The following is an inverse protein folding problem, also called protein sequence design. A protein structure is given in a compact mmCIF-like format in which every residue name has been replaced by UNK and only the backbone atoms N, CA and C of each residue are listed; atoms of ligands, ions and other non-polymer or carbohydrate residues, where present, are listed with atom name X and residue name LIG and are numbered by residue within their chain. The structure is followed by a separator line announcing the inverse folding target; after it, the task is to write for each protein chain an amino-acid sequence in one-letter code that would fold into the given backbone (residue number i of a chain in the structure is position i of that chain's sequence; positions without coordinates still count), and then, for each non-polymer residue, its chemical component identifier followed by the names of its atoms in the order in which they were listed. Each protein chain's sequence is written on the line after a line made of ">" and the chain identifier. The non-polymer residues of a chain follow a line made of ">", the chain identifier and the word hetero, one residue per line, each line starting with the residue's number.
data_IF_350097016221
#
_entry.id   IF_350097016221
#
_cell.length_a   1.000
_cell.length_b   1.000
_cell.length_c   1.000
_cell.angle_alpha   90.00
_cell.angle_beta   90.00
_cell.angle_gamma   90.00
#
_symmetry.space_group_name_H-M   'P 1'
#
loop_
_entity.id
_entity.type
_entity.pdbx_description
1 polymer ?
#
# COMPACT_ATOMS: atom_id res chain seq x y z
N UNK A 1 -28.60 4.45 -8.40
CA UNK A 1 -28.16 4.43 -7.24
C UNK A 1 -26.94 3.33 -7.32
N UNK A 2 -26.86 2.06 -7.86
CA UNK A 2 -25.81 0.97 -8.34
C UNK A 2 -24.46 1.36 -9.07
N UNK A 3 -24.56 2.12 -10.32
CA UNK A 3 -23.65 3.03 -10.69
C UNK A 3 -22.83 3.87 -10.35
N UNK A 4 -23.34 4.91 -9.30
CA UNK A 4 -22.52 5.49 -9.03
C UNK A 4 -21.68 4.81 -7.41
N UNK A 5 -22.49 3.84 -6.86
CA UNK A 5 -21.50 2.95 -5.85
C UNK A 5 -20.91 2.06 -6.66
N UNK A 6 -20.76 2.00 -7.97
CA UNK A 6 -19.93 1.31 -8.71
C UNK A 6 -18.69 1.96 -8.76
N UNK A 7 -19.14 2.81 -9.44
CA UNK A 7 -18.25 3.54 -10.44
C UNK A 7 -17.49 5.06 -8.97
N UNK A 8 -17.72 5.04 -7.89
CA UNK A 8 -17.44 4.96 -6.57
C UNK A 8 -16.42 3.98 -6.22
N UNK A 9 -16.86 2.58 -5.68
CA UNK A 9 -15.32 1.32 -5.44
C UNK A 9 -14.76 1.46 -6.26
N UNK A 10 -14.88 1.31 -7.50
CA UNK A 10 -13.73 1.12 -8.76
C UNK A 10 -12.75 2.56 -9.08
N UNK A 11 -13.05 3.78 -8.84
CA UNK A 11 -12.21 5.19 -8.64
C UNK A 11 -11.18 5.16 -7.76
N UNK A 12 -12.39 4.44 -6.02
CA UNK A 12 -11.29 4.95 -4.53
C UNK A 12 -10.22 3.83 -4.63
N UNK A 13 -10.51 2.59 -5.26
CA UNK A 13 -9.72 1.29 -5.31
C UNK A 13 -8.46 1.71 -5.98
N UNK A 14 -9.07 2.32 -7.02
CA UNK A 14 -7.07 3.28 -8.10
C UNK A 14 -6.59 4.31 -7.61
N UNK A 15 -7.49 5.30 -6.88
CA UNK A 15 -6.83 6.19 -6.36
C UNK A 15 -6.15 5.59 -4.76
N UNK A 16 -7.14 4.64 -3.82
CA UNK A 16 -5.43 4.36 -3.12
C UNK A 16 -4.51 3.47 -3.52
N UNK A 17 -4.96 2.97 -4.89
CA UNK A 17 -3.22 1.96 -5.41
C UNK A 17 -1.84 3.54 -5.39
N UNK A 18 -2.57 4.33 -6.00
CA UNK A 18 -1.48 5.24 -6.39
C UNK A 18 -1.30 6.13 -4.83
N UNK A 19 -2.07 6.37 -4.04
CA UNK A 19 -1.70 6.60 -2.79
C UNK A 19 -0.78 5.37 -1.74
N UNK A 20 -0.91 4.81 -2.14
CA UNK A 20 -0.42 3.40 -1.17
C UNK A 20 1.07 2.93 -2.25
N UNK A 21 1.18 3.90 -3.59
CA UNK A 21 2.57 3.91 -4.40
C UNK A 21 3.54 4.59 -3.40
N UNK A 22 2.84 5.84 -3.89
CA UNK A 22 3.23 7.13 -3.28
C UNK A 22 3.90 7.08 -1.65
N UNK A 23 3.16 6.32 -1.01
CA UNK A 23 3.35 5.98 0.30
C UNK A 23 4.47 4.71 0.85
N UNK A 24 4.96 3.83 -0.22
CA UNK A 24 5.58 2.79 0.13
C UNK A 24 7.21 3.74 -0.37
N UNK A 25 7.11 4.14 -1.80
CA UNK A 25 8.02 5.13 -2.35
C UNK A 25 8.92 6.34 -0.96
N UNK A 26 7.76 7.21 -0.75
CA UNK A 26 8.32 8.29 0.16
C UNK A 26 8.57 7.19 1.97
N UNK A 27 8.15 6.06 2.07
CA UNK A 27 8.51 5.66 3.13
C UNK A 27 9.78 5.18 3.25
N UNK A 28 10.19 4.43 1.72
CA UNK A 28 11.84 4.53 1.40
C UNK A 28 13.14 5.07 1.45
N UNK A 29 12.31 6.24 1.20
CA UNK A 29 12.78 7.72 1.30
C UNK A 29 13.20 8.14 1.92
N UNK A 30 12.15 8.40 3.10
CA UNK A 30 12.62 8.80 4.45
C UNK A 30 13.57 7.84 5.08
N UNK A 31 13.41 6.61 4.95
CA UNK A 31 14.88 5.77 5.52
C UNK A 31 16.17 5.87 5.05
N UNK A 32 16.22 6.76 3.83
CA UNK A 32 17.45 7.22 3.48
C UNK A 32 17.82 8.10 4.33
N UNK A 33 17.59 9.03 4.66
CA UNK A 33 17.75 9.78 5.43
C UNK A 33 17.71 11.12 4.55
N UNK A 34 17.70 10.87 3.39
CA UNK A 34 17.83 12.14 1.84
C UNK A 34 16.56 13.22 1.98
N UNK A 35 16.51 14.38 1.41
CA UNK A 35 16.34 15.34 1.41
C UNK A 35 15.74 14.92 -0.52
N UNK A 36 13.90 15.38 -0.60
CA UNK A 36 13.63 14.99 -1.91
C UNK A 36 12.73 16.02 -2.29
N UNK A 37 12.35 16.84 -3.00
CA UNK A 37 12.19 17.62 -3.95
C UNK A 37 11.64 19.18 -2.93
N UNK A 38 13.29 19.14 -2.37
CA UNK A 38 13.19 20.50 -1.72
C UNK A 38 12.90 20.06 -0.51
N UNK A 39 11.99 19.16 0.20
CA UNK A 39 11.45 19.14 1.20
C UNK A 39 12.73 18.43 2.35
N UNK A 40 12.62 19.13 3.77
CA UNK A 40 14.07 18.07 4.33
C UNK A 40 12.55 16.91 5.03
N UNK A 41 13.61 16.22 5.61
CA UNK A 41 13.51 14.73 6.11
C UNK A 41 12.25 14.79 6.71
N UNK A 42 11.95 15.72 7.94
CA UNK A 42 10.45 15.79 8.07
C UNK A 42 9.59 15.67 7.12
N UNK A 43 9.44 16.41 6.24
CA UNK A 43 8.72 17.10 5.37
C UNK A 43 8.07 16.00 4.64
N UNK A 44 9.32 15.11 3.80
CA UNK A 44 9.04 13.23 3.42
C UNK A 44 8.19 13.11 4.47
N UNK A 45 8.96 12.78 5.67
CA UNK A 45 7.89 11.92 6.78
C UNK A 45 6.70 12.32 6.80
N UNK A 46 6.62 13.57 6.75
CA UNK A 46 4.86 14.43 7.02
C UNK A 46 3.77 13.62 5.55
N UNK A 47 4.40 14.29 4.05
CA UNK A 47 3.69 13.46 2.97
C UNK A 47 3.53 12.03 3.24
N UNK A 48 4.65 10.96 3.49
CA UNK A 48 4.41 9.74 3.68
C UNK A 48 3.31 9.30 4.79
N UNK A 49 3.33 10.36 5.68
CA UNK A 49 1.82 9.89 6.64
C UNK A 49 0.81 10.01 6.20
N UNK A 50 0.58 11.20 5.42
CA UNK A 50 -0.70 11.93 4.63
C UNK A 50 -1.14 10.96 3.49
N UNK A 51 0.00 10.90 2.84
CA UNK A 51 -0.40 9.69 1.76
C UNK A 51 -0.77 8.64 2.11
N UNK A 52 0.00 7.52 3.48
CA UNK A 52 -1.02 6.70 3.98
C UNK A 52 -2.10 6.60 4.57
N UNK A 53 -2.43 7.99 5.33
CA UNK A 53 -3.81 8.20 5.94
C UNK A 53 -4.91 8.07 4.92
N UNK A 54 -4.38 8.71 3.62
CA UNK A 54 -5.46 9.32 2.60
C UNK A 54 -5.88 7.72 1.28
N UNK A 55 -4.75 7.22 1.65
CA UNK A 55 -4.48 5.97 1.23
C UNK A 55 -5.39 5.02 1.97
N UNK A 56 -5.40 5.13 3.45
CA UNK A 56 -6.37 4.01 4.00
C UNK A 56 -7.72 4.48 4.35
N UNK A 57 -8.10 5.92 4.06
CA UNK A 57 -9.26 6.11 3.85
C UNK A 57 -9.98 5.61 2.76
N UNK A 58 -9.34 5.80 1.74
CA UNK A 58 -9.93 5.60 0.02
C UNK A 58 -9.91 3.87 -0.13
N UNK A 59 -9.50 2.88 0.09
CA UNK A 59 -9.70 1.61 0.98
C UNK A 59 -11.20 1.43 1.82
N UNK A 60 -11.27 2.11 2.47
CA UNK A 60 -12.52 2.16 3.31
C UNK A 60 -13.43 2.42 2.75
N UNK A 61 -13.38 3.59 2.03
CA UNK A 61 -14.55 3.82 1.38
C UNK A 61 -15.12 2.82 0.53
N UNK A 62 -13.55 2.50 -0.73
CA UNK A 62 -13.49 1.23 -1.93
C UNK A 62 -14.35 -0.38 -1.23
N UNK A 63 -13.66 -0.14 0.44
CA UNK A 63 -14.81 -1.36 1.09
C UNK A 63 -16.01 -1.34 1.21
N UNK A 64 -16.84 -0.28 1.77
CA UNK A 64 -17.82 0.43 1.86
C UNK A 64 -18.97 0.36 0.33
N UNK A 65 -18.32 0.80 -0.45
CA UNK A 65 -19.08 0.99 -1.50
C UNK A 65 -19.23 -0.65 -2.21
N UNK A 66 -18.15 -1.11 -2.26
CA UNK A 66 -18.48 -2.59 -2.53
C UNK A 66 -19.45 -3.33 -1.67
N UNK A 67 -19.29 -3.02 -0.14
CA UNK A 67 -20.68 -4.15 0.68
C UNK A 67 -21.84 -3.21 0.31
N UNK A 68 -22.00 -2.02 -0.14
CA UNK A 68 -23.39 -1.40 -0.34
C UNK A 68 -24.21 -1.93 -1.76
N UNK A 69 -22.84 -2.31 -2.60
CA UNK A 69 -23.26 -2.68 -4.08
C UNK A 69 -23.63 -3.72 -3.98
N UNK A 70 -25.27 -4.36 -4.64
CA UNK A 70 -25.85 -5.48 -4.57
C UNK A 70 -24.82 -6.33 -5.71
N UNK A 71 -24.21 -5.92 -6.86
CA UNK A 71 -23.70 -6.36 -7.62
C UNK A 71 -22.73 -7.44 -6.88
N UNK A 72 -21.58 -6.88 -6.28
CA UNK A 72 -20.64 -7.14 -5.47
C UNK A 72 -21.16 -9.06 -4.89
N UNK A 73 -22.22 -9.15 -4.60
CA UNK A 73 -22.58 -10.00 -3.83
C UNK A 73 -21.98 -10.49 -2.29
N UNK A 74 -21.07 -9.79 -2.34
CA UNK A 74 -20.40 -9.85 -0.88
C UNK A 74 -21.30 -9.88 0.58
N UNK A 75 -20.40 -10.81 1.29
CA UNK A 75 -20.98 -10.95 2.90
C UNK A 75 -19.69 -10.15 3.84
N UNK A 76 -20.48 -9.95 4.94
CA UNK A 76 -19.51 -9.28 6.06
C UNK A 76 -17.70 -9.96 6.79
N UNK A 77 -18.35 -11.32 5.88
CA UNK A 77 -17.51 -12.37 6.38
C UNK A 77 -16.31 -11.81 5.34
N UNK A 78 -16.38 -11.85 4.37
CA UNK A 78 -15.58 -11.89 3.48
C UNK A 78 -14.22 -10.87 2.99
N UNK A 79 -14.45 -9.71 3.98
CA UNK A 79 -13.97 -8.76 4.82
C UNK A 79 -12.58 -9.22 5.61
N UNK A 80 -13.07 -10.15 6.66
CA UNK A 80 -12.49 -10.45 7.22
C UNK A 80 -11.54 -11.95 7.22
N UNK A 81 -12.23 -12.59 6.53
CA UNK A 81 -11.18 -14.08 6.21
C UNK A 81 -11.50 -13.85 5.21
N UNK A 82 -10.14 -14.08 4.47
CA UNK A 82 -9.58 -13.87 2.46
C UNK A 82 -9.39 -15.54 2.27
N UNK A 83 -10.23 -15.19 1.18
CA UNK A 83 -10.45 -16.89 0.15
C UNK A 83 -11.54 -17.58 0.51
N UNK A 84 -13.01 -17.09 1.25
CA UNK A 84 -13.94 -17.33 1.37
C UNK A 84 -15.23 -17.36 0.44
N UNK A 85 -15.26 -16.40 0.12
CA UNK A 85 -16.15 -15.57 -1.05
C UNK A 85 -16.18 -16.30 -2.29
N UNK A 86 -17.65 -16.64 -3.25
CA UNK A 86 -17.91 -17.68 -3.53
C UNK A 86 -17.59 -16.89 -5.27
N UNK A 87 -17.53 -15.80 -5.70
CA UNK A 87 -16.85 -15.24 -6.78
C UNK A 87 -15.34 -14.99 -6.50
N UNK A 88 -14.51 -15.58 -7.82
CA UNK A 88 -13.41 -15.07 -7.89
C UNK A 88 -12.43 -15.00 -6.24
N UNK A 89 -12.60 -16.22 -6.11
CA UNK A 89 -12.44 -16.48 -4.62
C UNK A 89 -10.73 -15.95 -4.22
N UNK A 90 -9.91 -16.24 -5.03
CA UNK A 90 -8.37 -15.98 -5.24
C UNK A 90 -7.62 -14.23 -5.20
N UNK A 91 -8.80 -13.48 -6.20
CA UNK A 91 -8.45 -11.91 -5.91
C UNK A 91 -9.32 -11.52 -5.12
N UNK A 92 -10.64 -11.75 -4.61
CA UNK A 92 -10.95 -11.09 -3.88
C UNK A 92 -10.37 -11.40 -2.23
N UNK A 93 -9.93 -12.98 -1.96
CA UNK A 93 -9.34 -13.13 -0.81
C UNK A 93 -7.77 -12.11 -1.12
N UNK A 94 -6.87 -12.38 -2.08
CA UNK A 94 -6.04 -10.84 -1.77
C UNK A 94 -6.25 -9.73 -1.38
N UNK A 95 -7.40 -9.03 -1.91
CA UNK A 95 -8.25 -7.83 -1.37
C UNK A 95 -8.52 -7.76 0.02
N UNK A 96 -8.88 -8.90 0.42
CA UNK A 96 -8.94 -9.00 2.39
C UNK A 96 -7.65 -9.15 2.45
N UNK A 97 -6.85 -10.21 2.73
CA UNK A 97 -5.50 -10.15 2.98
C UNK A 97 -4.44 -8.79 3.26
N UNK A 98 -4.86 -8.26 1.87
CA UNK A 98 -4.08 -6.47 1.88
C UNK A 98 -4.76 -6.02 2.84
N UNK A 99 -6.20 -5.87 3.48
CA UNK A 99 -6.84 -5.35 4.56
C UNK A 99 -6.46 -5.08 5.68
N UNK A 100 -6.13 -6.79 5.81
CA UNK A 100 -5.51 -7.52 7.35
C UNK A 100 -4.40 -6.79 7.75
N UNK A 101 -3.28 -6.79 6.92
CA UNK A 101 -2.35 -6.32 6.73
C UNK A 101 -2.00 -5.02 6.73
N UNK A 102 -2.91 -4.13 6.01
CA UNK A 102 -3.12 -2.77 6.02
C UNK A 102 -3.73 -2.22 7.78
N UNK A 103 -4.36 -2.69 8.25
CA UNK A 103 -5.31 -2.50 9.10
C UNK A 103 -3.52 -3.28 10.42
N UNK A 104 -3.24 -3.96 10.56
CA UNK A 104 -2.37 -4.39 11.54
C UNK A 104 -1.35 -3.01 11.06
N UNK A 105 -0.49 -3.04 10.19
CA UNK A 105 0.44 -1.78 9.64
C UNK A 105 -0.12 -0.30 10.30
N UNK A 106 -1.40 0.22 9.98
CA UNK A 106 -1.88 1.34 10.43
C UNK A 106 -2.11 1.19 11.64
N UNK A 107 -2.94 0.39 12.41
CA UNK A 107 -2.99 0.59 14.06
C UNK A 107 -1.22 0.52 14.72
N UNK A 108 -0.66 -0.35 14.59
CA UNK A 108 0.73 -0.13 14.91
C UNK A 108 1.62 1.17 14.54
N UNK A 109 1.53 1.58 13.33
CA UNK A 109 1.66 2.95 13.36
C UNK A 109 0.97 4.01 13.91
N UNK A 110 -0.31 4.12 14.14
CA UNK A 110 -1.32 4.93 15.27
C UNK A 110 -0.48 4.92 16.53
N UNK A 111 -0.35 3.79 16.68
CA UNK A 111 -0.13 2.91 18.31
C UNK A 111 2.04 2.71 18.36
N UNK A 112 2.58 3.60 17.48
CA UNK A 112 3.59 3.50 17.44
C UNK A 112 4.53 3.88 18.98
N UNK A 113 3.37 4.93 19.29
CA UNK A 113 4.53 5.91 20.79
C UNK A 113 4.33 4.68 22.04
N UNK A 114 3.25 4.03 21.61
CA UNK A 114 2.72 2.98 22.98
C UNK A 114 3.56 1.35 22.74
N UNK A 115 4.18 1.06 21.66
CA UNK A 115 4.74 0.26 20.93
C UNK A 115 6.11 0.57 20.98
N UNK A 116 6.73 -0.74 22.05
CA UNK A 116 8.55 -0.82 21.53
C UNK A 116 8.67 -1.00 19.83
N UNK A 117 9.85 -0.73 19.98
CA UNK A 117 10.89 -0.20 18.37
C UNK A 117 10.57 -1.22 17.70
N UNK A 118 11.12 -2.57 17.89
CA UNK A 118 11.39 -3.87 17.70
C UNK A 118 9.59 -4.32 17.18
N UNK A 119 8.67 -4.51 17.64
CA UNK A 119 7.35 -4.68 17.14
C UNK A 119 6.74 -3.49 16.06
N UNK A 120 6.69 -2.37 16.76
CA UNK A 120 6.58 -1.69 15.35
C UNK A 120 7.44 -2.48 13.81
N UNK A 121 8.86 -2.24 14.14
CA UNK A 121 9.50 -2.70 12.76
C UNK A 121 8.73 -3.48 11.95
N UNK A 122 8.87 -5.02 13.30
CA UNK A 122 8.45 -6.32 12.62
C UNK A 122 6.98 -6.13 11.77
N UNK A 123 6.01 -5.38 11.98
CA UNK A 123 5.00 -5.33 11.56
C UNK A 123 4.78 -4.65 10.58
N UNK A 124 5.53 -3.25 10.88
CA UNK A 124 5.45 -2.23 9.22
C UNK A 124 6.05 -2.73 8.52
N UNK A 125 7.54 -3.89 8.32
CA UNK A 125 8.16 -4.28 7.03
C UNK A 125 6.75 -5.38 6.22
N UNK A 126 5.82 -5.57 7.23
CA UNK A 126 4.97 -6.25 5.99
C UNK A 126 4.30 -5.42 5.36
N UNK A 127 4.42 -4.23 4.99
CA UNK A 127 3.94 -3.41 4.39
C UNK A 127 4.91 -3.53 2.48
N UNK A 128 5.82 -4.03 2.98
CA UNK A 128 6.55 -4.47 1.59
C UNK A 128 5.93 -6.00 0.84
N UNK A 129 4.81 -6.10 1.77
CA UNK A 129 4.31 -7.32 1.38
C UNK A 129 2.51 -6.88 0.84
N UNK A 130 2.01 -6.55 2.08
CA UNK A 130 0.84 -5.75 1.51
C UNK A 130 1.01 -4.68 0.14
N UNK A 131 1.47 -4.57 -0.62
CA UNK A 131 1.49 -3.44 -1.82
C UNK A 131 1.25 -4.32 -2.78
N UNK A 132 2.65 -5.12 -2.85
CA UNK A 132 2.17 -6.22 -3.81
C UNK A 132 1.26 -6.80 -3.91
N UNK A 133 0.47 -7.46 -3.01
CA UNK A 133 -0.33 -8.81 -2.83
C UNK A 133 -1.65 -7.67 -3.15
N UNK A 134 -1.95 -6.05 -2.81
CA UNK A 134 -3.31 -5.02 -2.75
C UNK A 134 -2.72 -4.67 -4.63
N UNK A 135 -1.46 -4.44 -5.29
CA UNK A 135 -1.32 -4.30 -6.35
C UNK A 135 -2.17 -5.76 -7.53
N UNK A 136 -1.82 -6.95 -7.43
CA UNK A 136 -2.24 -8.26 -7.52
C UNK A 136 -3.78 -8.28 -7.66
N UNK A 137 -4.42 -7.93 -6.80
CA UNK A 137 -5.74 -7.73 -6.35
C UNK A 137 -6.30 -6.90 -7.41
N UNK A 138 -6.01 -5.40 -7.29
CA UNK A 138 -6.29 -4.42 -8.17
C UNK A 138 -6.04 -4.93 -9.80
N UNK A 139 -5.34 -5.88 -10.21
CA UNK A 139 -4.80 -6.14 -11.26
C UNK A 139 -6.28 -7.54 -11.76
N UNK A 140 -6.03 -8.20 -11.06
CA UNK A 140 -6.71 -9.45 -11.26
C UNK A 140 -8.51 -9.25 -11.08
N UNK A 141 -8.73 -8.43 -10.60
CA UNK A 141 -10.43 -7.81 -9.92
C UNK A 141 -10.74 -6.93 -10.62
N UNK A 142 -9.94 -6.29 -10.80
CA UNK A 142 -10.25 -4.68 -11.56
C UNK A 142 -10.67 -4.60 -12.80
N UNK A 143 -12.13 -4.59 -13.35
CA UNK A 143 -12.89 -4.53 -14.51
C UNK A 143 -11.89 -3.24 -15.55
N UNK A 144 -11.10 -2.41 -15.42
CA UNK A 144 -10.16 -1.76 -16.11
C UNK A 144 -8.92 -2.56 -16.54
N UNK A 145 -8.45 -3.66 -15.72
CA UNK A 145 -6.71 -4.00 -16.21
C UNK A 145 -6.95 -4.07 -17.61
N UNK A 146 -7.60 -4.18 -18.90
CA UNK A 146 -7.90 -4.16 -20.19
C UNK A 146 -7.30 -2.72 -20.60
N UNK A 147 -7.43 -1.34 -20.31
CA UNK A 147 -7.74 0.02 -20.57
C UNK A 147 -5.83 0.18 -20.46
N UNK A 148 -5.34 0.78 -21.35
CA UNK A 148 -4.52 1.22 -21.50
C UNK A 148 -4.11 2.28 -20.47
N UNK A 149 -4.80 3.11 -20.50
CA UNK A 149 -4.70 4.39 -19.02
C UNK A 149 -4.49 3.94 -17.34
N UNK A 150 -5.46 2.30 -17.03
CA UNK A 150 -5.12 1.84 -15.80
C UNK A 150 -3.50 1.20 -15.83
N UNK A 151 -3.48 0.85 -17.26
CA UNK A 151 -1.91 -0.56 -17.33
C UNK A 151 -0.80 0.66 -17.01
N UNK A 152 -1.07 1.84 -17.79
CA UNK A 152 0.01 2.85 -17.52
C UNK A 152 0.33 3.60 -15.60
N UNK A 153 -1.48 3.39 -14.90
CA UNK A 153 -0.62 4.08 -13.71
C UNK A 153 0.00 2.57 -13.07
N UNK A 154 -0.43 1.33 -13.33
CA UNK A 154 0.01 0.35 -12.26
C UNK A 154 1.38 -0.03 -13.35
N UNK A 155 1.84 0.19 -14.42
CA UNK A 155 3.15 0.37 -14.98
C UNK A 155 3.81 1.38 -14.10
N UNK A 156 3.77 2.31 -14.32
CA UNK A 156 4.15 3.41 -13.64
C UNK A 156 4.27 3.31 -12.08
N UNK A 157 2.89 2.36 -11.16
CA UNK A 157 3.38 2.23 -9.96
C UNK A 157 4.70 1.18 -9.56
N UNK A 158 4.36 0.28 -10.43
CA UNK A 158 5.47 -1.55 -10.29
C UNK A 158 6.65 -0.49 -10.79
N UNK A 159 7.17 0.51 -11.47
CA UNK A 159 8.21 0.84 -11.96
C UNK A 159 8.67 1.89 -10.79
N UNK A 160 7.93 3.06 -10.43
CA UNK A 160 8.45 3.82 -9.46
C UNK A 160 8.84 2.82 -7.45
N UNK A 161 7.90 1.54 -7.39
CA UNK A 161 7.73 0.66 -6.11
C UNK A 161 9.38 -0.24 -6.64
N UNK A 162 9.83 -0.84 -7.66
CA UNK A 162 10.57 -1.61 -7.89
C UNK A 162 11.99 -0.76 -7.84
N UNK A 163 12.29 0.76 -8.34
CA UNK A 163 12.70 1.90 -8.81
C UNK A 163 13.66 2.19 -7.26
N UNK A 164 12.57 1.96 -6.22
CA UNK A 164 12.79 2.71 -5.16
C UNK A 164 13.19 1.88 -3.91
N UNK A 165 13.15 -0.41 -4.02
CA UNK A 165 13.67 -1.34 -3.70
C UNK A 165 14.59 -1.45 -4.47
N UNK A 166 15.04 -1.33 -5.26
CA UNK A 166 16.51 -1.02 -6.19
C UNK A 166 17.42 -0.33 -5.51
N UNK A 167 16.76 1.01 -5.41
CA UNK A 167 17.67 1.77 -4.84
C UNK A 167 18.02 1.42 -3.07
N UNK A 168 16.90 1.34 -2.88
CA UNK A 168 17.59 0.81 -1.14
C UNK A 168 18.66 0.04 -0.91
N UNK A 169 18.35 -1.41 -1.85
CA UNK A 169 19.30 -2.46 -1.64
C UNK A 169 21.03 -2.12 -2.17
N UNK A 170 21.20 -0.65 -2.97
CA UNK A 170 22.39 0.38 -2.88
C UNK A 170 23.39 -0.23 -1.76
N UNK A 171 24.32 -0.51 -1.57
CA UNK A 171 25.27 -0.84 -0.76
C UNK A 171 26.00 0.94 -0.27
N UNK A 172 25.37 2.01 -0.56
CA UNK A 172 25.88 3.18 -0.54
C UNK A 172 24.25 3.91 0.58
N UNK A 173 22.99 3.36 0.91
CA UNK A 173 22.25 3.48 1.46
C UNK A 173 22.48 3.33 2.93
N UNK A 174 22.18 4.68 3.59
CA UNK A 174 22.99 5.16 5.18
C UNK A 174 22.48 3.53 5.93
N UNK A 175 21.78 2.47 5.63
CA UNK A 175 22.05 1.47 6.61
C UNK A 175 23.28 0.47 6.71
N UNK A 176 24.02 0.39 5.22
CA UNK A 176 25.45 -0.10 5.19
C UNK A 176 26.33 0.82 5.33
N UNK A 177 26.40 2.25 5.59
CA UNK A 177 27.45 2.80 5.63
C UNK A 177 28.64 3.01 6.74
N UNK A 178 28.16 1.65 7.78
CA UNK A 178 28.82 1.69 9.03
C UNK A 178 30.17 0.09 8.62
N UNK A 179 29.54 -0.34 7.50
CA UNK A 179 30.29 -1.17 7.18
C UNK A 179 31.58 -1.01 5.76
N UNK A 180 31.28 0.37 5.25
CA UNK A 180 31.83 0.32 4.29
C UNK A 180 33.27 0.95 5.08
N UNK A 181 33.17 1.60 6.34
CA UNK A 181 33.90 1.96 7.09
C UNK A 181 34.79 1.05 7.63
N UNK A 182 34.15 -0.15 7.93
CA UNK A 182 35.02 -1.28 8.79
C UNK A 182 35.70 -2.02 7.75
N UNK A 183 35.70 -1.66 6.55
CA UNK A 183 36.13 -2.37 5.41
C UNK A 183 37.56 -1.91 5.06
N UNK A 184 37.94 -0.54 5.54
CA UNK A 184 38.92 0.44 5.06
C UNK A 184 39.57 0.69 6.65
N UNK A 185 39.35 0.01 7.37
CA UNK A 185 40.54 0.33 8.44
C UNK A 185 41.03 -0.91 8.69
#
# INVERSE_FOLDING_TARGET
>A
MDEALWALGRGTGITALVFMTMSMVLGIVTRSGRALAGLPRFGVQNVHRDAALIGVILVVVHMLALLADPYAQLKLVDFVFPFLGNYRAFWLGLGTLAFDVLLAVSLTGLLRNRLGNRTFRVVHWSAYALWPIAFAHGLGNGTDSGHTWFLAIAIGSAVAVTGAVLWRLRTDFVEFSTLRLMERT
#
